data_IF_521017899546
#
_entry.id   IF_521017899546
#
_cell.length_a   1.000
_cell.length_b   1.000
_cell.length_c   1.000
_cell.angle_alpha   90.00
_cell.angle_beta   90.00
_cell.angle_gamma   90.00
#
_symmetry.space_group_name_H-M   'P 1'
#
loop_
_entity.id
_entity.type
_entity.pdbx_description
1 polymer ?
#
# COMPACT_ATOMS: atom_id res chain seq x y z
N UNK A 1 -4.71 1.44 -18.45
CA UNK A 1 -4.15 -0.13 -18.49
C UNK A 1 -3.71 -0.08 -19.87
N UNK A 2 -4.42 -0.02 -21.25
CA UNK A 2 -4.10 -0.15 -22.15
C UNK A 2 -2.89 1.01 -22.53
N UNK A 3 -3.20 1.67 -22.81
CA UNK A 3 -1.76 2.95 -22.60
C UNK A 3 -0.80 2.49 -22.37
N UNK A 4 -0.38 2.06 -20.84
CA UNK A 4 0.52 1.36 -20.15
C UNK A 4 1.08 0.45 -20.46
N UNK A 5 0.16 -0.50 -21.06
CA UNK A 5 0.91 -1.71 -21.30
C UNK A 5 2.10 -2.07 -22.68
N UNK A 6 1.39 -0.78 -23.69
CA UNK A 6 2.05 -0.45 -25.01
C UNK A 6 3.41 0.50 -24.75
N UNK A 7 3.05 1.48 -23.89
CA UNK A 7 4.19 2.38 -23.25
C UNK A 7 5.36 1.02 -22.90
N UNK A 8 5.11 0.59 -22.08
CA UNK A 8 6.08 -0.46 -21.85
C UNK A 8 6.48 -1.49 -23.05
N UNK A 9 5.83 -2.25 -23.80
CA UNK A 9 6.41 -2.79 -25.10
C UNK A 9 6.98 -1.74 -25.93
N UNK A 10 6.80 -1.04 -26.23
CA UNK A 10 7.42 0.36 -27.55
C UNK A 10 8.46 0.35 -26.57
N UNK A 11 8.94 1.02 -25.46
CA UNK A 11 10.21 1.17 -24.78
C UNK A 11 11.10 -0.35 -23.88
N UNK A 12 10.47 -1.48 -24.35
CA UNK A 12 11.04 -2.42 -23.91
C UNK A 12 11.32 -2.70 -22.26
N UNK A 13 10.42 -2.25 -21.64
CA UNK A 13 10.53 -2.42 -20.17
C UNK A 13 9.70 -3.76 -19.78
N UNK A 14 10.71 -4.19 -18.90
CA UNK A 14 10.29 -5.26 -17.92
C UNK A 14 9.57 -5.28 -16.53
N UNK A 15 8.67 -5.93 -16.29
CA UNK A 15 7.74 -5.96 -14.89
C UNK A 15 8.62 -6.16 -13.94
N UNK A 16 8.82 -6.07 -12.83
CA UNK A 16 9.43 -6.38 -11.86
C UNK A 16 8.56 -6.74 -10.57
N UNK A 17 7.67 -5.73 -10.65
CA UNK A 17 6.50 -6.00 -9.45
C UNK A 17 5.81 -5.36 -9.95
N UNK A 18 4.52 -5.55 -10.04
CA UNK A 18 2.96 -4.97 -10.22
C UNK A 18 1.94 -5.39 -8.58
N UNK A 19 1.81 -3.92 -8.24
CA UNK A 19 0.90 -3.84 -7.20
C UNK A 19 -0.05 -2.77 -7.72
N UNK A 20 -1.49 -3.35 -6.64
CA UNK A 20 -2.88 -3.31 -6.69
C UNK A 20 -3.10 -2.46 -5.46
N UNK A 21 -3.14 -1.26 -5.65
CA UNK A 21 -3.26 -0.55 -4.30
C UNK A 21 -4.07 0.91 -4.77
N UNK A 22 -4.11 1.98 -3.54
CA UNK A 22 -4.55 3.10 -3.74
C UNK A 22 -5.57 3.35 -2.96
N UNK A 23 -6.91 3.89 -2.94
CA UNK A 23 -8.27 3.71 -1.94
C UNK A 23 -8.48 2.18 -1.67
N UNK A 24 -9.14 1.73 -1.92
CA UNK A 24 -9.83 0.67 -1.50
C UNK A 24 -9.60 -1.01 -2.79
N UNK A 25 -9.21 -1.52 -3.58
CA UNK A 25 -9.42 -1.79 -4.28
C UNK A 25 -10.70 -3.01 -4.44
N UNK A 26 -10.85 -3.80 -3.41
CA UNK A 26 -11.62 -4.81 -2.79
C UNK A 26 -13.16 -3.91 -2.18
N UNK A 27 -13.34 -2.46 -2.56
CA UNK A 27 -14.21 -1.78 -2.13
C UNK A 27 -15.29 -2.47 -3.26
N UNK A 28 -14.88 -2.48 -4.45
CA UNK A 28 -15.77 -3.21 -5.70
C UNK A 28 -16.14 -4.03 -5.18
N UNK A 29 -17.77 -4.64 -6.13
CA UNK A 29 -18.42 -5.46 -6.06
C UNK A 29 -17.10 -6.65 -6.65
N UNK A 30 -17.64 -8.19 -6.22
CA UNK A 30 -16.88 -9.16 -6.66
C UNK A 30 -16.64 -9.27 -8.43
N UNK A 31 -17.54 -8.93 -9.07
CA UNK A 31 -17.74 -8.96 -10.48
C UNK A 31 -16.66 -7.92 -11.24
N UNK A 32 -17.00 -6.55 -10.59
CA UNK A 32 -15.93 -5.69 -11.52
C UNK A 32 -14.64 -5.76 -10.85
N UNK A 33 -14.42 -6.16 -9.68
CA UNK A 33 -13.45 -6.50 -9.10
C UNK A 33 -12.48 -7.75 -9.95
N UNK A 34 -12.99 -8.87 -10.07
CA UNK A 34 -12.50 -10.16 -10.47
C UNK A 34 -12.35 -9.40 -12.24
N UNK A 35 -13.28 -8.48 -12.67
CA UNK A 35 -13.10 -7.99 -13.87
C UNK A 35 -12.00 -7.21 -14.26
N UNK A 36 -11.60 -6.54 -12.76
CA UNK A 36 -10.43 -5.33 -12.63
C UNK A 36 -9.27 -6.21 -12.92
N UNK A 37 -9.08 -7.32 -11.46
CA UNK A 37 -7.66 -8.10 -12.12
C UNK A 37 -7.59 -8.99 -13.04
N UNK A 38 -8.29 -9.33 -13.78
CA UNK A 38 -8.13 -10.20 -15.22
C UNK A 38 -7.65 -9.28 -16.09
N UNK A 39 -8.53 -7.92 -16.07
CA UNK A 39 -7.78 -7.00 -17.26
C UNK A 39 -6.22 -6.28 -16.81
N UNK A 40 -5.74 -6.49 -15.58
CA UNK A 40 -4.61 -6.14 -14.76
C UNK A 40 -3.55 -7.02 -15.41
N UNK A 41 -4.04 -8.42 -15.04
CA UNK A 41 -3.32 -9.49 -15.38
C UNK A 41 -2.87 -9.90 -16.78
N UNK A 42 -3.45 -9.61 -17.51
CA UNK A 42 -4.07 -10.00 -18.77
C UNK A 42 -2.76 -8.79 -19.60
N UNK A 43 -2.65 -7.88 -19.07
CA UNK A 43 -2.18 -6.65 -19.64
C UNK A 43 -0.62 -6.69 -19.35
N UNK A 44 -0.26 -7.01 -18.26
CA UNK A 44 0.79 -6.88 -17.36
C UNK A 44 1.58 -8.23 -16.71
N UNK A 45 1.77 -9.22 -17.34
CA UNK A 45 2.32 -10.54 -17.43
C UNK A 45 3.32 -10.25 -17.14
N UNK A 46 3.92 -11.72 -16.28
CA UNK A 46 5.32 -11.77 -16.08
C UNK A 46 6.33 -11.11 -14.89
N UNK A 47 5.16 -10.38 -13.77
CA UNK A 47 6.01 -9.68 -12.90
C UNK A 47 6.43 -11.14 -12.09
N UNK A 48 7.54 -10.55 -11.42
CA UNK A 48 8.27 -11.76 -9.98
C UNK A 48 7.22 -11.99 -8.78
N UNK A 49 6.89 -10.28 -8.85
CA UNK A 49 5.67 -10.19 -7.68
C UNK A 49 4.49 -9.87 -7.91
N UNK A 50 3.45 -10.03 -7.70
CA UNK A 50 1.91 -9.53 -7.60
C UNK A 50 1.71 -9.40 -6.20
N UNK A 51 1.35 -8.25 -5.83
CA UNK A 51 0.68 -7.75 -4.48
C UNK A 51 -0.73 -7.14 -4.72
N UNK A 52 -1.62 -7.34 -4.05
CA UNK A 52 -2.80 -6.43 -4.21
C UNK A 52 -3.53 -6.33 -2.49
N UNK A 53 -3.57 -4.94 -2.35
CA UNK A 53 -3.97 -4.11 -1.59
C UNK A 53 -5.89 -5.04 -0.87
N UNK A 54 -5.87 -5.93 -0.54
CA UNK A 54 -7.23 -6.75 -0.15
C UNK A 54 -7.83 -5.37 0.60
N UNK A 55 -7.19 -4.41 1.64
CA UNK A 55 -7.20 -3.57 2.34
C UNK A 55 -8.13 -3.38 3.50
N UNK A 56 -9.31 -2.73 3.23
CA UNK A 56 -10.36 -2.60 5.05
C UNK A 56 -11.21 -4.17 4.97
N UNK A 57 -10.84 -5.11 5.63
CA UNK A 57 -11.27 -6.37 6.26
C UNK A 57 -13.23 -6.80 6.05
N UNK A 58 -13.84 -5.63 5.67
CA UNK A 58 -15.11 -5.87 5.95
C UNK A 58 -15.71 -5.47 4.20
N UNK A 59 -14.32 -5.72 3.27
CA UNK A 59 -14.18 -5.34 2.21
C UNK A 59 -14.00 -7.13 1.47
N UNK A 60 -13.64 -7.73 2.04
CA UNK A 60 -13.11 -9.08 1.72
C UNK A 60 -13.62 -9.85 1.81
N UNK A 61 -14.14 -10.98 0.43
CA UNK A 61 -14.91 -11.98 0.62
C UNK A 61 -13.98 -12.91 -0.64
N UNK A 62 -14.68 -14.51 0.14
CA UNK A 62 -14.49 -15.51 -0.82
C UNK A 62 -14.24 -15.67 -2.11
N UNK A 63 -14.87 -14.48 -2.70
CA UNK A 63 -15.23 -14.62 -4.31
C UNK A 63 -14.01 -13.63 -4.69
N UNK A 64 -13.63 -13.01 -4.45
CA UNK A 64 -12.65 -12.21 -4.36
C UNK A 64 -11.42 -12.84 -4.42
N UNK A 65 -11.53 -13.19 -3.48
CA UNK A 65 -10.00 -13.88 -2.58
C UNK A 65 -9.51 -15.23 -3.45
N UNK A 66 -10.65 -16.24 -4.29
CA UNK A 66 -10.63 -16.94 -4.98
C UNK A 66 -10.28 -16.43 -6.31
N UNK A 67 -10.77 -15.17 -7.25
CA UNK A 67 -10.14 -14.92 -8.11
C UNK A 67 -8.72 -14.20 -8.19
N UNK A 68 -8.30 -13.56 -6.72
CA UNK A 68 -7.03 -13.71 -6.71
C UNK A 68 -6.15 -15.12 -6.70
N UNK A 69 -6.47 -15.60 -6.10
CA UNK A 69 -5.56 -17.05 -6.64
C UNK A 69 -6.14 -18.00 -7.69
N UNK A 70 -6.65 -17.59 -8.19
CA UNK A 70 -6.78 -18.47 -9.82
C UNK A 70 -5.95 -17.67 -10.51
N UNK A 71 -5.83 -15.83 -10.25
CA UNK A 71 -4.72 -15.13 -11.22
C UNK A 71 -3.29 -15.29 -10.74
N UNK A 72 -3.20 -16.36 -9.81
CA UNK A 72 -1.47 -16.76 -9.55
C UNK A 72 -1.33 -15.43 -8.47
N UNK A 73 -1.87 -14.28 -8.07
CA UNK A 73 -1.71 -13.89 -6.89
C UNK A 73 -1.35 -13.83 -5.28
N UNK A 74 -0.10 -14.45 -4.74
CA UNK A 74 0.22 -14.83 -4.08
C UNK A 74 0.06 -13.92 -2.58
N UNK A 75 0.77 -12.72 -3.08
CA UNK A 75 0.68 -11.56 -1.51
C UNK A 75 -0.75 -10.96 -1.24
N UNK A 76 -1.06 -10.60 -0.67
CA UNK A 76 -1.90 -9.40 0.06
C UNK A 76 -1.80 -8.64 0.77
N UNK A 77 -2.15 -7.51 1.11
CA UNK A 77 -2.29 -7.22 2.59
C UNK A 77 -3.54 -6.35 2.95
N UNK A 78 -3.65 -6.99 4.09
CA UNK A 78 -5.25 -6.76 5.22
C UNK A 78 -4.72 -5.59 6.09
N UNK A 79 -5.49 -4.22 5.88
CA UNK A 79 -5.19 -3.39 6.78
C UNK A 79 -6.08 -3.18 7.92
N UNK A 80 -5.82 -3.52 9.29
CA UNK A 80 -6.47 -3.43 10.18
C UNK A 80 -6.32 -2.05 11.28
N UNK A 81 -5.53 -1.72 11.09
CA UNK A 81 -5.34 -0.18 11.67
C UNK A 81 -4.80 -0.37 12.95
N UNK A 82 -6.21 -0.71 13.79
CA UNK A 82 -5.66 -1.08 15.23
C UNK A 82 -7.11 -3.00 15.43
N UNK A 83 -7.08 -2.89 16.66
CA UNK A 83 -7.66 -4.56 17.01
C UNK A 83 -9.09 -3.59 18.25
N UNK A 84 -8.62 -2.67 18.26
CA UNK A 84 -9.52 -2.10 18.99
C UNK A 84 -10.92 -1.13 18.15
N UNK A 85 -12.26 -1.82 18.22
CA UNK A 85 -13.26 -1.84 17.75
C UNK A 85 -14.02 0.14 17.63
N UNK A 86 -13.48 0.33 18.89
CA UNK A 86 -14.05 1.88 19.68
C UNK A 86 -12.82 2.66 18.48
N UNK A 87 -11.36 3.00 18.51
CA UNK A 87 -10.94 3.06 17.84
C UNK A 87 -11.09 3.35 16.25
N UNK A 88 -11.12 1.90 15.93
CA UNK A 88 -11.74 2.04 14.38
C UNK A 88 -12.69 2.70 13.86
N UNK A 89 -14.39 3.01 14.81
CA UNK A 89 -15.48 3.36 14.92
C UNK A 89 -14.94 5.14 14.78
N UNK A 90 -14.22 5.69 15.80
CA UNK A 90 -13.45 6.79 15.85
C UNK A 90 -12.74 7.23 14.44
N UNK A 91 -12.05 6.78 13.96
CA UNK A 91 -11.57 6.82 12.85
C UNK A 91 -11.71 6.54 11.67
N UNK A 92 -13.05 6.30 11.92
CA UNK A 92 -13.87 5.95 10.51
C UNK A 92 -13.65 4.80 9.55
N UNK A 93 -13.47 3.29 10.11
CA UNK A 93 -13.72 2.46 9.89
C UNK A 93 -14.92 1.56 10.33
N UNK A 94 -15.19 1.18 9.32
CA UNK A 94 -16.70 0.30 9.62
C UNK A 94 -16.10 -1.35 9.48
N UNK A 95 -15.13 -1.72 9.66
CA UNK A 95 -14.61 -2.95 10.12
C UNK A 95 -14.62 -3.55 11.90
N UNK A 96 -14.58 -4.18 12.27
CA UNK A 96 -13.86 -4.64 13.42
C UNK A 96 -12.81 -5.96 13.41
N UNK A 97 -12.62 -6.29 14.66
CA UNK A 97 -11.44 -6.66 15.27
C UNK A 97 -11.80 -8.01 14.45
N UNK A 98 -13.33 -8.54 14.48
CA UNK A 98 -13.43 -9.43 14.64
C UNK A 98 -13.34 -9.83 12.95
N UNK A 99 -13.85 -9.08 11.92
CA UNK A 99 -13.90 -9.13 10.57
C UNK A 99 -12.30 -9.37 10.38
N UNK A 100 -11.42 -8.88 11.06
CA UNK A 100 -10.00 -8.57 10.55
C UNK A 100 -9.69 -10.17 10.73
N UNK A 101 -9.95 -10.90 11.97
CA UNK A 101 -9.27 -12.03 12.68
C UNK A 101 -9.77 -12.93 11.06
N UNK A 102 -11.34 -13.29 10.84
CA UNK A 102 -12.20 -13.95 10.14
C UNK A 102 -11.57 -13.33 8.58
N UNK A 103 -11.45 -12.31 7.61
CA UNK A 103 -10.55 -12.07 6.52
C UNK A 103 -9.37 -12.60 6.87
N UNK A 104 -8.40 -12.64 7.39
CA UNK A 104 -7.06 -13.27 7.61
C UNK A 104 -7.29 -14.91 7.82
N UNK A 105 -8.26 -15.36 8.89
CA UNK A 105 -8.56 -16.85 9.05
C UNK A 105 -8.99 -17.51 7.07
N UNK A 106 -9.69 -16.27 6.69
CA UNK A 106 -10.35 -17.07 5.22
C UNK A 106 -8.89 -17.19 4.44
N UNK A 107 -7.88 -15.94 4.26
CA UNK A 107 -7.20 -15.44 3.42
C UNK A 107 -6.26 -16.77 3.70
N UNK A 108 -5.86 -17.41 4.54
CA UNK A 108 -5.04 -18.56 4.68
C UNK A 108 -5.93 -20.32 4.21
N UNK A 109 -7.20 -20.03 4.54
CA UNK A 109 -7.86 -21.14 4.04
C UNK A 109 -7.70 -21.52 2.82
N UNK A 110 -7.72 -20.06 2.02
CA UNK A 110 -7.68 -20.34 0.63
C UNK A 110 -5.91 -20.05 0.23
N UNK A 111 -5.21 -20.27 1.14
CA UNK A 111 -3.52 -20.99 0.59
C UNK A 111 -2.84 -19.67 0.88
N UNK A 112 -3.07 -18.22 0.93
CA UNK A 112 -1.96 -17.39 1.10
C UNK A 112 -1.06 -17.51 1.85
N UNK A 113 -0.09 -17.52 0.95
CA UNK A 113 1.38 -17.78 2.13
C UNK A 113 1.56 -16.25 2.22
N UNK A 114 1.43 -15.57 2.06
CA UNK A 114 1.95 -13.80 2.04
C UNK A 114 1.15 -12.93 2.20
N UNK A 115 0.97 -12.89 4.00
CA UNK A 115 -0.40 -11.87 3.81
C UNK A 115 0.53 -11.05 4.89
N UNK A 116 0.17 -9.61 4.33
CA UNK A 116 0.54 -8.24 5.44
C UNK A 116 -0.57 -8.09 5.94
N UNK A 117 0.01 -7.65 7.69
CA UNK A 117 -1.07 -6.59 7.97
C UNK A 117 -0.47 -5.15 8.60
N UNK A 118 -1.02 -4.06 8.09
CA UNK A 118 -1.14 -3.01 8.59
C UNK A 118 -1.55 -2.64 9.75
N UNK A 119 -0.99 -1.55 10.89
CA UNK A 119 -1.07 -1.14 11.96
C UNK A 119 -0.80 0.16 12.31
N UNK A 120 -1.22 0.69 12.63
CA UNK A 120 -0.76 2.72 12.97
C UNK A 120 -0.81 2.51 15.01
N UNK A 121 0.26 3.28 14.92
CA UNK A 121 0.76 3.49 16.28
C UNK A 121 0.41 5.20 16.26
N UNK A 122 0.11 5.24 17.45
CA UNK A 122 -0.43 6.82 18.01
C UNK A 122 -1.89 7.36 17.47
N UNK A 123 -2.76 6.46 17.00
CA UNK A 123 -4.59 6.52 16.72
C UNK A 123 -4.94 7.59 17.98
N UNK A 124 -5.94 8.15 17.59
CA UNK A 124 -6.55 8.90 18.32
C UNK A 124 -7.30 8.10 19.60
N UNK A 125 -7.26 8.42 21.05
CA UNK A 125 -7.79 7.73 21.89
C UNK A 125 -7.34 6.11 22.21
N UNK A 126 -6.09 6.08 21.70
CA UNK A 126 -5.27 4.80 22.48
C UNK A 126 -4.00 5.35 22.72
N UNK A 127 -4.08 4.59 23.80
CA UNK A 127 -2.66 4.46 24.92
C UNK A 127 -1.93 2.95 24.61
N UNK A 128 -0.81 3.34 25.11
CA UNK A 128 0.18 1.91 25.17
C UNK A 128 -0.32 0.32 25.68
N UNK A 129 -1.48 0.32 26.45
CA UNK A 129 -2.31 -0.87 26.51
C UNK A 129 -3.01 -0.89 25.27
N UNK A 130 -3.80 0.03 24.66
CA UNK A 130 -4.76 -0.64 23.71
C UNK A 130 -3.41 -1.03 22.39
N UNK A 131 -2.50 -0.29 22.39
CA UNK A 131 -1.62 -0.74 21.40
C UNK A 131 -0.93 -2.10 21.31
N UNK A 132 -0.68 -2.83 22.71
CA UNK A 132 -0.41 -4.07 23.05
C UNK A 132 -1.46 -4.88 22.83
N UNK A 133 -2.55 -4.41 22.90
CA UNK A 133 -3.69 -4.95 22.79
C UNK A 133 -3.59 -5.52 21.12
N UNK A 134 -3.25 -4.73 20.56
CA UNK A 134 -3.03 -5.13 19.13
C UNK A 134 -2.44 -5.71 18.62
N UNK A 135 -0.93 -5.14 19.14
CA UNK A 135 0.07 -6.10 19.30
C UNK A 135 -0.23 -7.92 19.38
N UNK A 136 -0.81 -7.98 20.95
CA UNK A 136 -0.99 -9.62 21.34
C UNK A 136 -2.38 -10.23 20.09
N UNK A 137 -3.01 -9.42 19.12
CA UNK A 137 -3.91 -9.72 18.04
C UNK A 137 -3.31 -10.26 16.80
N UNK A 138 -2.05 -9.36 16.92
CA UNK A 138 -1.29 -9.64 15.48
C UNK A 138 -0.16 -10.65 15.70
N UNK A 139 0.26 -10.83 17.02
CA UNK A 139 1.33 -12.26 17.38
C UNK A 139 0.52 -13.51 17.30
N UNK A 140 -1.06 -13.64 17.97
CA UNK A 140 -1.68 -14.60 17.58
C UNK A 140 -2.02 -14.92 16.16
N UNK A 141 -1.96 -13.81 14.63
CA UNK A 141 -2.54 -13.89 13.52
C UNK A 141 -1.38 -14.27 13.18
N UNK A 142 -0.27 -14.36 13.40
CA UNK A 142 1.06 -14.30 12.56
C UNK A 142 1.35 -14.38 10.78
N UNK A 143 1.30 -12.98 10.50
CA UNK A 143 1.80 -12.84 9.41
C UNK A 143 2.30 -12.85 8.63
N UNK A 144 2.79 -12.99 7.11
CA UNK A 144 4.20 -12.85 6.85
C UNK A 144 4.86 -11.70 6.83
N UNK A 145 4.41 -10.47 6.98
CA UNK A 145 4.76 -9.57 7.39
C UNK A 145 4.26 -8.78 7.74
N UNK A 146 4.51 -7.28 8.62
CA UNK A 146 3.71 -6.54 9.00
C UNK A 146 4.31 -5.02 8.82
N UNK A 147 3.30 -4.18 8.84
CA UNK A 147 3.70 -2.87 8.59
C UNK A 147 2.93 -2.37 9.63
N UNK A 148 4.15 -1.23 10.64
CA UNK A 148 3.82 -0.20 11.46
C UNK A 148 4.07 0.74 10.93
N UNK A 149 2.75 1.85 10.76
CA UNK A 149 2.81 2.87 10.37
C UNK A 149 2.62 3.96 11.84
N UNK A 150 3.31 5.26 11.84
CA UNK A 150 3.18 6.21 13.10
C UNK A 150 2.03 6.87 12.38
N UNK A 151 1.22 7.22 13.11
CA UNK A 151 -0.16 8.49 12.72
C UNK A 151 0.26 9.85 12.05
N UNK A 152 0.41 10.16 11.15
CA UNK A 152 0.55 11.70 10.12
C UNK A 152 -0.53 12.38 9.86
N UNK A 153 -0.70 13.48 10.77
CA UNK A 153 -1.33 13.91 10.67
C UNK A 153 -1.28 15.23 9.01
N UNK A 154 -2.69 14.62 7.78
CA UNK A 154 -2.58 15.21 7.07
C UNK A 154 -3.81 16.37 7.15
N UNK A 155 -3.60 17.68 6.73
CA UNK A 155 -4.53 19.19 6.41
C UNK A 155 -5.54 18.57 6.17
N UNK A 156 -5.85 17.24 5.34
CA UNK A 156 -7.20 16.70 4.51
C UNK A 156 -7.80 15.70 5.37
N UNK A 157 -7.38 15.36 6.63
CA UNK A 157 -8.56 14.32 7.28
C UNK A 157 -8.71 15.15 8.70
N UNK A 158 -9.44 16.35 8.22
CA UNK A 158 -9.34 17.12 9.21
C UNK A 158 -11.33 16.61 10.02
N UNK A 159 -11.98 15.43 9.68
CA UNK A 159 -13.61 15.39 9.85
C UNK A 159 -13.48 14.32 11.38
N UNK A 160 -12.55 13.64 11.62
CA UNK A 160 -12.86 12.79 13.09
C UNK A 160 -11.25 13.45 13.82
N UNK A 161 -10.19 13.58 13.52
CA UNK A 161 -8.92 13.80 14.53
C UNK A 161 -8.76 15.07 14.85
N UNK A 162 -10.06 16.20 14.81
CA UNK A 162 -9.84 17.60 15.93
C UNK A 162 -10.58 17.16 17.18
N UNK A 163 -11.44 16.09 17.28
CA UNK A 163 -12.27 15.30 18.43
C UNK A 163 -11.51 14.53 19.66
N UNK A 164 -10.64 13.86 18.93
CA UNK A 164 -9.84 12.90 20.09
C UNK A 164 -7.77 13.94 20.09
N UNK A 165 -7.63 13.60 21.55
CA UNK A 165 -6.35 14.31 21.86
C UNK A 165 -5.39 13.05 20.98
N UNK A 166 -4.39 13.61 20.23
CA UNK A 166 -3.24 12.82 19.77
C UNK A 166 -2.77 12.35 21.08
N UNK A 167 -2.21 10.92 21.33
CA UNK A 167 -1.07 10.76 21.89
C UNK A 167 0.17 11.35 22.32
N UNK A 168 0.74 11.39 23.34
CA UNK A 168 2.33 12.40 23.24
C UNK A 168 3.15 11.84 22.70
N UNK A 169 3.78 12.09 22.35
CA UNK A 169 5.08 11.60 21.46
C UNK A 169 6.13 10.19 22.09
N UNK A 170 6.42 10.48 23.76
CA UNK A 170 6.78 9.27 24.35
C UNK A 170 5.68 8.45 24.17
N UNK A 171 4.62 8.17 24.25
CA UNK A 171 3.63 7.08 24.19
C UNK A 171 3.86 6.60 22.91
N UNK A 172 3.41 7.42 21.90
CA UNK A 172 3.42 7.22 20.39
C UNK A 172 5.16 6.59 20.25
N UNK A 173 6.23 6.68 20.74
CA UNK A 173 7.41 5.83 20.81
C UNK A 173 7.60 4.88 21.45
N UNK A 174 6.67 4.78 22.61
CA UNK A 174 6.41 3.33 22.91
C UNK A 174 5.58 2.33 22.35
N UNK A 175 4.79 3.13 21.91
CA UNK A 175 3.98 1.76 20.89
C UNK A 175 4.98 1.51 19.50
N UNK A 176 5.68 2.26 18.79
CA UNK A 176 6.81 1.79 17.85
C UNK A 176 7.50 0.71 18.12
N UNK A 177 8.18 1.16 19.42
CA UNK A 177 8.88 -0.47 20.23
C UNK A 177 8.27 -1.39 20.61
N UNK A 178 6.79 -1.11 20.99
CA UNK A 178 6.09 -3.13 21.03
C UNK A 178 5.53 -3.20 19.51
N UNK A 179 5.59 -2.39 18.78
CA UNK A 179 5.45 -2.71 17.32
C UNK A 179 6.79 -3.59 16.87
N UNK A 180 8.04 -3.15 17.15
CA UNK A 180 9.11 -3.58 16.74
C UNK A 180 9.26 -4.82 17.89
N UNK A 181 9.13 -5.07 18.70
CA UNK A 181 9.65 -6.52 19.47
C UNK A 181 8.46 -7.21 19.34
N UNK A 182 7.52 -6.81 19.05
CA UNK A 182 6.42 -8.13 18.61
C UNK A 182 6.87 -8.45 16.91
N UNK A 183 7.53 -7.73 16.21
CA UNK A 183 7.65 -8.12 14.52
C UNK A 183 9.17 -9.34 15.21
N UNK A 184 10.15 -8.68 15.94
CA UNK A 184 11.48 -9.56 16.60
C UNK A 184 10.68 -10.89 16.85
N UNK A 185 9.61 -10.88 18.15
CA UNK A 185 9.63 -12.15 18.34
C UNK A 185 8.68 -12.96 17.20
N UNK A 186 7.73 -12.21 16.10
CA UNK A 186 7.53 -13.84 15.07
C UNK A 186 8.38 -13.65 14.21
N UNK A 187 10.01 -13.03 14.15
CA UNK A 187 11.06 -13.74 13.14
C UNK A 187 10.37 -12.57 12.00
N UNK A 188 10.22 -11.70 12.14
CA UNK A 188 10.24 -10.84 11.25
C UNK A 188 11.62 -9.73 10.96
N UNK A 189 12.13 -9.47 10.04
CA UNK A 189 12.95 -8.80 10.24
C UNK A 189 12.52 -7.56 9.12
N UNK A 190 13.45 -6.03 9.72
CA UNK A 190 12.79 -4.75 9.01
C UNK A 190 13.59 -4.98 7.62
N UNK A 191 12.32 -4.44 6.68
CA UNK A 191 12.90 -4.31 5.33
C UNK A 191 13.17 -3.06 4.39
N UNK A 192 11.89 -1.79 5.02
CA UNK A 192 12.35 -0.77 4.75
C UNK A 192 11.82 -0.07 6.08
N UNK A 193 11.78 1.55 5.64
CA UNK A 193 11.49 2.26 6.37
C UNK A 193 11.29 3.88 5.68
N UNK A 194 10.14 4.29 5.90
CA UNK A 194 10.05 5.71 5.81
C UNK A 194 9.40 6.81 6.90
N UNK A 195 10.02 8.02 6.52
CA UNK A 195 9.20 9.52 7.24
C UNK A 195 8.33 9.89 6.42
N UNK A 196 7.01 10.39 6.92
CA UNK A 196 6.22 11.54 6.44
C UNK A 196 6.68 12.65 7.37
N UNK A 197 6.19 13.74 6.68
CA UNK A 197 6.28 15.23 7.16
C UNK A 197 5.01 15.35 8.29
N UNK A 198 5.38 15.74 9.49
CA UNK A 198 4.39 15.92 10.79
C UNK A 198 3.82 14.62 11.27
N UNK A 199 4.80 13.75 11.68
CA UNK A 199 4.63 12.52 12.00
C UNK A 199 4.62 12.44 13.50
N UNK A 200 3.74 11.81 14.56
CA UNK A 200 3.72 11.90 15.73
C UNK A 200 5.02 11.24 16.35
N UNK A 201 5.47 12.22 17.29
CA UNK A 201 6.86 12.12 17.79
C UNK A 201 8.23 11.78 17.20
N UNK A 202 8.13 12.63 15.97
CA UNK A 202 9.24 12.06 14.63
C UNK A 202 9.37 10.57 14.50
N UNK A 203 8.53 10.12 14.45
CA UNK A 203 8.81 8.45 14.11
C UNK A 203 8.86 8.40 12.78
N UNK A 204 9.08 7.14 12.75
CA UNK A 204 9.05 6.07 10.90
C UNK A 204 8.23 5.14 11.23
N UNK A 205 7.97 4.80 9.49
CA UNK A 205 6.96 4.16 9.38
C UNK A 205 7.98 2.83 9.12
N UNK A 206 7.94 1.55 9.50
CA UNK A 206 8.70 0.65 9.46
C UNK A 206 7.92 -0.72 8.29
N UNK A 207 8.64 -1.37 7.54
CA UNK A 207 7.66 -2.41 6.80
C UNK A 207 8.79 -3.88 7.65
N UNK A 208 8.20 -4.93 8.17
CA UNK A 208 9.17 -6.34 8.88
C UNK A 208 8.47 -7.18 8.27
N UNK A 209 9.28 -8.32 7.32
CA UNK A 209 9.12 -9.03 7.02
C UNK A 209 9.72 -10.91 7.23
N UNK A 210 9.04 -11.84 7.15
CA UNK A 210 9.67 -13.17 7.33
C UNK A 210 11.26 -13.06 5.90
N UNK A 211 12.04 -13.86 6.38
CA UNK A 211 13.11 -13.89 5.04
C UNK A 211 12.40 -14.13 3.88
N UNK A 212 12.21 -13.40 2.55
CA UNK A 212 11.77 -14.52 1.36
C UNK A 212 10.31 -13.37 0.92
N UNK A 213 9.93 -12.83 2.43
CA UNK A 213 9.14 -12.44 2.37
C UNK A 213 8.46 -10.28 2.41
N UNK A 214 10.04 -10.06 2.00
CA UNK A 214 9.97 -8.83 1.28
C UNK A 214 9.11 -8.36 0.34
N UNK A 215 8.09 -7.20 0.13
CA UNK A 215 7.58 -7.05 -1.08
C UNK A 215 8.37 -5.92 -1.78
N UNK A 216 8.70 -6.40 -3.10
CA UNK A 216 9.51 -5.94 -3.52
C UNK A 216 8.98 -4.07 -4.43
N UNK A 217 7.59 -4.11 -4.44
CA UNK A 217 7.39 -2.88 -4.59
C UNK A 217 7.68 -1.89 -3.48
N UNK A 218 7.57 -2.41 -2.30
CA UNK A 218 7.59 -1.35 -1.09
C UNK A 218 9.49 -0.87 -1.22
N UNK A 219 10.60 -2.01 -1.41
CA UNK A 219 11.63 -1.79 -1.28
C UNK A 219 11.93 -0.49 -2.74
N UNK A 220 11.31 -1.45 -4.00
CA UNK A 220 11.65 -0.13 -5.14
C UNK A 220 11.57 1.18 -5.59
N UNK A 221 10.10 1.58 -4.14
CA UNK A 221 9.65 2.81 -3.95
C UNK A 221 10.32 3.52 -3.03
N UNK A 222 11.32 2.64 -2.26
CA UNK A 222 11.95 3.62 -0.90
C UNK A 222 13.63 3.67 -1.31
N UNK A 223 13.41 2.59 -2.36
CA UNK A 223 15.05 2.84 -2.94
C UNK A 223 15.37 3.55 -3.79
N UNK A 224 14.40 4.14 -4.37
CA UNK A 224 14.57 4.98 -5.63
C UNK A 224 15.06 4.72 -7.05
N UNK A 225 15.54 3.26 -6.80
CA UNK A 225 16.47 2.50 -8.31
C UNK A 225 15.96 2.22 -9.06
N UNK A 226 14.16 1.84 -9.05
CA UNK A 226 13.49 1.64 -10.09
C UNK A 226 12.33 2.53 -10.86
N UNK A 227 12.09 2.24 -11.71
CA UNK A 227 11.09 3.43 -12.48
C UNK A 227 9.66 2.65 -11.93
N UNK A 228 8.99 3.63 -11.77
CA UNK A 228 7.36 3.34 -11.67
C UNK A 228 6.03 4.21 -13.08
N UNK A 229 6.10 3.10 -13.22
CA UNK A 229 4.72 3.62 -14.56
C UNK A 229 3.36 3.28 -13.20
N UNK A 230 2.94 4.02 -12.86
CA UNK A 230 1.70 4.24 -12.51
C UNK A 230 0.34 4.71 -12.86
N UNK A 231 -0.97 4.01 -12.50
CA UNK A 231 -2.33 4.29 -13.31
C UNK A 231 -3.19 4.35 -12.26
N UNK A 232 -4.32 5.11 -12.27
CA UNK A 232 -5.21 5.73 -11.43
C UNK A 232 -5.11 7.03 -11.20
N UNK A 233 -5.88 7.69 -10.10
CA UNK A 233 -6.23 9.36 -9.90
C UNK A 233 -4.87 8.98 -8.83
N UNK A 234 -4.51 10.36 -8.89
CA UNK A 234 -3.79 10.62 -8.00
C UNK A 234 -2.22 9.77 -8.06
N UNK A 235 -2.40 8.93 -8.45
CA UNK A 235 -1.34 8.07 -8.60
C UNK A 235 0.42 9.20 -9.64
N UNK A 236 1.32 8.84 -9.28
CA UNK A 236 2.45 9.53 -9.66
C UNK A 236 3.55 8.24 -10.31
N UNK A 237 3.44 8.12 -11.36
CA UNK A 237 4.77 7.64 -12.24
C UNK A 237 6.05 8.54 -12.22
N UNK A 238 7.04 7.70 -11.83
CA UNK A 238 8.42 7.85 -11.69
C UNK A 238 9.61 7.15 -12.63
N UNK A 239 10.33 7.97 -13.26
CA UNK A 239 11.47 7.52 -14.04
C UNK A 239 12.27 7.87 -13.73
N UNK A 240 13.26 6.78 -13.17
CA UNK A 240 14.83 6.94 -12.40
C UNK A 240 16.01 6.68 -13.72
N UNK A 241 16.55 7.48 -13.87
CA UNK A 241 17.49 8.10 -15.22
C UNK A 241 18.76 7.31 -13.95
N UNK A 242 19.69 6.28 -15.43
CA UNK A 242 20.57 5.62 -15.25
C UNK A 242 22.03 6.81 -15.43
N UNK A 243 21.83 7.81 -14.72
CA UNK A 243 22.99 8.75 -14.77
C UNK A 243 24.11 8.63 -13.57
N UNK A 244 25.04 9.20 -13.23
CA UNK A 244 25.77 9.11 -12.52
C UNK A 244 25.13 10.40 -11.27
N UNK A 245 23.95 10.54 -11.13
CA UNK A 245 23.29 11.52 -10.19
C UNK A 245 22.05 10.83 -9.40
N UNK A 246 21.37 9.46 -10.35
CA UNK A 246 20.02 9.13 -10.23
C UNK A 246 19.07 10.32 -9.96
N UNK A 247 19.16 10.99 -11.37
CA UNK A 247 18.12 11.90 -10.94
C UNK A 247 16.49 11.30 -11.47
N UNK A 248 15.44 11.92 -10.81
CA UNK A 248 14.45 10.61 -10.73
C UNK A 248 13.11 12.25 -11.46
N UNK A 249 12.81 11.66 -12.78
CA UNK A 249 11.22 12.71 -13.02
C UNK A 249 10.15 11.70 -12.38
N UNK A 250 9.28 13.13 -12.80
CA UNK A 250 7.74 12.57 -12.15
C UNK A 250 7.00 13.27 -13.19
N UNK A 251 5.94 12.20 -13.50
CA UNK A 251 4.19 12.59 -14.21
C UNK A 251 3.45 12.25 -13.31
N UNK A 252 2.84 13.37 -12.38
CA UNK A 252 1.44 13.20 -11.73
C UNK A 252 -0.13 12.85 -12.45
N UNK A 253 -0.73 11.90 -12.27
CA UNK A 253 -1.93 12.24 -12.82
C UNK A 253 -2.35 12.99 -11.72
N UNK A 254 -4.04 13.46 -12.29
CA UNK A 254 -5.02 14.37 -11.47
C UNK A 254 -5.87 13.43 -10.36
N UNK A 255 -5.76 14.13 -9.35
CA UNK A 255 -6.24 13.47 -8.18
C UNK A 255 -7.53 13.21 -8.32
N UNK A 256 -8.74 13.88 -8.84
CA UNK A 256 -9.74 14.07 -9.12
C UNK A 256 -10.67 12.61 -9.57
N UNK A 257 -10.99 12.01 -9.36
CA UNK A 257 -11.17 10.54 -9.69
C UNK A 257 -12.07 11.24 -11.57
N UNK A 258 -13.06 12.16 -11.50
CA UNK A 258 -14.10 11.85 -12.38
C UNK A 258 -13.10 13.06 -13.65
N UNK A 259 -12.49 14.13 -13.18
CA UNK A 259 -11.33 15.02 -13.88
C UNK A 259 -10.20 13.82 -14.53
N UNK A 260 -9.74 12.59 -13.89
CA UNK A 260 -9.24 11.59 -14.42
C UNK A 260 -9.71 10.66 -15.42
N UNK A 261 -10.80 10.21 -15.16
CA UNK A 261 -11.75 9.65 -16.22
C UNK A 261 -11.44 10.57 -17.55
N UNK A 262 -11.96 11.85 -17.63
CA UNK A 262 -12.37 12.61 -19.20
C UNK A 262 -10.69 13.13 -19.12
N UNK A 263 -9.52 13.03 -18.54
CA UNK A 263 -8.35 13.38 -18.88
C UNK A 263 -7.85 12.12 -18.90
N UNK A 264 -7.90 10.84 -18.91
CA UNK A 264 -7.25 9.70 -19.10
C UNK A 264 -6.21 9.78 -20.42
N UNK A 265 -6.29 10.20 -21.18
CA UNK A 265 -5.80 10.32 -22.63
C UNK A 265 -4.51 10.93 -22.39
N UNK A 266 -4.82 12.43 -21.94
CA UNK A 266 -3.77 13.20 -21.46
C UNK A 266 -2.68 12.69 -20.05
N UNK A 267 -3.15 11.91 -19.47
CA UNK A 267 -2.47 11.34 -18.23
C UNK A 267 -1.63 9.98 -18.78
N UNK A 268 -1.86 9.23 -19.98
CA UNK A 268 -1.22 8.32 -20.81
C UNK A 268 0.09 9.00 -21.14
N UNK A 269 -0.73 10.19 -22.31
CA UNK A 269 0.24 11.13 -23.00
C UNK A 269 1.57 11.73 -21.68
N UNK A 270 1.50 12.50 -20.81
CA UNK A 270 2.13 12.45 -19.84
C UNK A 270 3.26 11.48 -19.51
N UNK A 271 2.50 9.82 -19.31
CA UNK A 271 3.86 9.02 -19.11
C UNK A 271 4.41 8.70 -20.44
N UNK A 272 4.28 8.82 -21.43
CA UNK A 272 4.62 8.89 -22.42
C UNK A 272 6.03 9.62 -22.61
N UNK A 273 5.76 10.96 -22.69
CA UNK A 273 6.54 12.06 -22.86
C UNK A 273 7.99 11.50 -21.22
N UNK A 274 7.37 11.46 -20.15
CA UNK A 274 8.50 10.67 -19.32
C UNK A 274 9.42 9.42 -19.52
N UNK A 275 8.52 8.69 -20.09
CA UNK A 275 9.55 7.21 -20.41
C UNK A 275 10.30 7.45 -22.16
N UNK A 276 9.66 7.73 -23.30
CA UNK A 276 10.57 8.56 -24.05
C UNK A 276 11.49 9.57 -24.33
N UNK A 277 11.37 10.48 -23.63
CA UNK A 277 12.19 12.02 -23.65
C UNK A 277 13.64 11.09 -23.47
N UNK A 278 14.57 11.75 -24.47
CA UNK A 278 16.24 11.86 -24.19
C UNK A 278 16.49 12.71 -23.47
N UNK A 279 17.94 12.86 -22.75
CA UNK A 279 18.29 14.58 -22.18
C UNK A 279 18.68 15.17 -23.51
N UNK A 280 18.26 16.11 -23.04
CA UNK A 280 17.94 16.91 -24.06
C UNK A 280 17.24 17.77 -24.46
N UNK A 281 15.70 17.44 -25.16
CA UNK A 281 15.02 17.69 -25.11
C UNK A 281 14.09 18.45 -24.50
N UNK A 282 13.61 19.97 -24.35
CA UNK A 282 13.15 20.50 -23.34
C UNK A 282 11.80 20.32 -23.65
N UNK A 283 10.37 20.57 -22.73
CA UNK A 283 9.32 20.53 -23.48
C UNK A 283 8.95 21.58 -23.97
N UNK A 284 8.29 21.25 -25.04
CA UNK A 284 7.60 22.03 -25.51
C UNK A 284 6.30 22.76 -25.25
N UNK A 285 7.28 23.95 -24.47
CA UNK A 285 5.34 24.62 -23.65
C UNK A 285 4.22 24.95 -24.86
N UNK A 286 3.60 24.49 -25.12
CA UNK A 286 2.06 24.89 -25.43
C UNK A 286 0.69 24.67 -24.73
#
# INVERSE_FOLDING_TARGET
MREGARLMERCGLSLRALYVGGGTPSALGEEDFARLMDEVMARFPGAREYTVEAGRPDTITRGKLLALKRLGIGRISINPQTMNDETLRLIGRDHTARQTCEAFALARELGFDDINLDVIAGLPGEDEAAFARTMEAVRRLAPDSLTVHTLAIKRSSRLNLERAPLPDPAVAAAMVRLGEETAEALGLAPYYLYRQKYMAGQQQNVGYARPGAACLYNVDIMEETTSILAMGAGAISKRVLPDRELRIRRAPNVTNVSVYIDRVQEMARRKEILFTQTEGEKPCES
#
